data_IF_221262866977
#
_entry.id   IF_221262866977
#
_cell.length_a   1.000
_cell.length_b   1.000
_cell.length_c   1.000
_cell.angle_alpha   90.00
_cell.angle_beta   90.00
_cell.angle_gamma   90.00
#
_symmetry.space_group_name_H-M   'P 1'
#
loop_
_entity.id
_entity.type
_entity.pdbx_description
1 polymer ?
#
# COMPACT_ATOMS: atom_id res chain seq x y z
N UNK A 1 -9.59 -8.48 -0.43
CA UNK A 1 -9.08 -8.28 -2.06
C UNK A 1 -8.27 -8.37 -2.18
N UNK A 2 -7.74 -9.65 -3.53
CA UNK A 2 -6.85 -9.91 -3.66
C UNK A 2 -5.82 -8.40 -4.92
N UNK A 3 -4.73 -8.36 -4.60
CA UNK A 3 -3.98 -6.98 -5.11
C UNK A 3 -2.57 -8.08 -5.80
N UNK A 4 -2.57 -7.30 -7.31
CA UNK A 4 -0.97 -7.32 -8.12
C UNK A 4 0.05 -6.82 -7.23
N UNK A 5 -0.01 -6.05 -6.05
CA UNK A 5 1.28 -6.08 -5.69
C UNK A 5 2.33 -5.28 -6.47
N UNK A 6 1.86 -4.42 -7.11
CA UNK A 6 3.12 -3.10 -7.80
C UNK A 6 2.03 -2.35 -8.13
N UNK A 7 2.65 -1.03 -7.72
CA UNK A 7 1.82 0.80 -8.62
C UNK A 7 2.50 0.72 -10.13
N UNK A 8 1.88 1.03 -10.82
CA UNK A 8 2.30 1.02 -12.40
C UNK A 8 1.57 2.90 -13.01
N UNK A 9 2.91 3.21 -14.17
CA UNK A 9 2.76 4.28 -14.56
C UNK A 9 2.40 3.82 -15.95
N UNK A 10 1.79 4.58 -17.13
CA UNK A 10 1.27 4.37 -17.93
C UNK A 10 2.30 4.76 -19.14
N UNK A 11 2.99 4.07 -19.52
CA UNK A 11 3.65 3.81 -21.06
C UNK A 11 3.29 4.63 -22.54
N UNK A 12 2.36 5.78 -22.19
CA UNK A 12 2.03 6.45 -23.51
C UNK A 12 3.06 7.18 -24.41
N UNK A 13 4.18 7.91 -23.46
CA UNK A 13 5.50 8.02 -24.16
C UNK A 13 6.18 6.96 -24.73
N UNK A 14 6.23 7.42 -26.19
CA UNK A 14 6.65 6.17 -27.45
C UNK A 14 8.61 6.59 -26.98
N UNK A 15 9.10 7.68 -26.24
CA UNK A 15 10.30 8.01 -26.32
C UNK A 15 10.92 7.13 -24.93
N UNK A 16 10.11 7.34 -24.02
CA UNK A 16 10.32 6.50 -23.04
C UNK A 16 10.13 5.12 -22.96
N UNK A 17 8.92 4.31 -24.13
CA UNK A 17 8.98 2.74 -24.16
C UNK A 17 10.56 2.63 -24.84
N UNK A 18 11.05 3.48 -25.85
CA UNK A 18 12.16 3.25 -26.44
C UNK A 18 13.43 3.00 -25.51
N UNK A 19 13.35 3.86 -24.66
CA UNK A 19 14.56 3.87 -23.28
C UNK A 19 14.24 2.74 -22.48
N UNK A 20 13.18 2.00 -22.44
CA UNK A 20 13.03 0.91 -21.66
C UNK A 20 13.78 -0.44 -22.12
N UNK A 21 13.58 -0.13 -23.81
CA UNK A 21 13.74 -0.90 -24.43
C UNK A 21 12.92 -2.32 -25.27
N UNK A 22 11.37 -1.30 -25.27
CA UNK A 22 9.88 -1.79 -26.22
C UNK A 22 9.90 -1.66 -27.75
N UNK A 23 9.84 -2.28 -28.53
CA UNK A 23 9.76 -2.13 -29.68
C UNK A 23 8.56 -1.57 -30.07
N UNK A 24 8.13 -1.17 -30.93
CA UNK A 24 7.32 -0.49 -31.41
C UNK A 24 6.37 -1.08 -31.58
N UNK A 25 5.61 -2.41 -31.92
CA UNK A 25 4.52 -3.15 -31.72
C UNK A 25 4.50 -3.70 -29.92
N UNK A 26 5.16 -3.45 -29.63
CA UNK A 26 4.97 -3.54 -28.14
C UNK A 26 4.45 -2.84 -27.52
N UNK A 27 3.18 -3.43 -25.83
CA UNK A 27 2.35 -2.43 -25.20
C UNK A 27 2.82 -2.93 -23.80
N UNK A 28 2.46 -1.87 -22.86
CA UNK A 28 2.07 -2.67 -21.05
C UNK A 28 2.26 -1.51 -20.19
N UNK A 29 2.38 -1.18 -19.02
CA UNK A 29 2.59 -0.60 -17.71
C UNK A 29 4.03 -0.64 -17.47
N UNK A 30 4.22 0.59 -16.59
CA UNK A 30 5.83 0.30 -16.20
C UNK A 30 5.43 0.12 -14.54
N UNK A 31 6.12 -1.07 -14.08
CA UNK A 31 6.35 -1.15 -12.44
C UNK A 31 7.03 -0.30 -11.67
N UNK A 32 6.64 0.90 -11.16
CA UNK A 32 6.99 2.09 -10.63
C UNK A 32 7.47 1.47 -9.14
N UNK A 33 6.78 1.29 -8.69
CA UNK A 33 6.92 -0.10 -7.38
C UNK A 33 6.64 -1.05 -6.91
N UNK A 34 7.19 -2.20 -6.47
CA UNK A 34 6.80 -3.35 -5.84
C UNK A 34 6.43 -3.11 -4.24
N UNK A 35 4.86 -3.53 -3.87
CA UNK A 35 4.49 -3.35 -2.49
C UNK A 35 5.09 -4.41 -1.29
N UNK A 36 6.13 -3.88 -0.22
CA UNK A 36 6.52 -4.81 0.60
C UNK A 36 5.56 -5.76 1.27
N UNK A 37 5.93 -6.78 1.28
CA UNK A 37 5.20 -7.84 1.94
C UNK A 37 3.93 -8.14 1.02
N UNK A 38 3.78 -7.66 -0.36
CA UNK A 38 2.70 -8.67 -1.51
C UNK A 38 3.11 -9.44 -2.04
N UNK A 39 2.55 -10.10 -2.94
CA UNK A 39 2.53 -10.89 -3.69
C UNK A 39 3.92 -11.11 -4.70
N UNK A 40 3.78 -9.41 -5.20
CA UNK A 40 4.87 -9.38 -6.31
C UNK A 40 6.44 -8.97 -5.40
N UNK A 41 6.38 -9.41 -4.67
CA UNK A 41 7.79 -8.55 -3.54
C UNK A 41 8.84 -9.10 -4.40
N UNK A 42 8.96 -10.77 -4.08
CA UNK A 42 10.23 -11.56 -5.09
C UNK A 42 10.14 -11.88 -6.03
N UNK A 43 8.58 -11.80 -6.83
CA UNK A 43 9.23 -12.01 -8.82
C UNK A 43 8.86 -10.52 -9.51
N UNK A 44 8.54 -9.56 -8.92
CA UNK A 44 8.93 -8.20 -9.53
C UNK A 44 9.86 -6.81 -9.44
N UNK A 45 9.86 -6.18 -10.03
CA UNK A 45 11.04 -5.07 -9.47
C UNK A 45 10.45 -3.83 -10.32
N UNK A 46 10.99 -3.05 -9.53
CA UNK A 46 10.70 -1.64 -10.16
C UNK A 46 11.66 -1.51 -11.44
N UNK A 47 11.29 -1.07 -12.56
CA UNK A 47 11.46 -0.95 -13.85
C UNK A 47 10.98 -2.07 -15.06
N UNK A 48 10.60 -3.14 -14.54
CA UNK A 48 9.40 -4.10 -15.59
C UNK A 48 8.50 -3.42 -15.91
N UNK A 49 8.22 -3.56 -17.24
CA UNK A 49 7.24 -3.43 -17.91
C UNK A 49 5.88 -4.80 -17.97
N UNK A 50 4.73 -4.45 -17.44
CA UNK A 50 4.06 -5.71 -17.65
C UNK A 50 3.59 -5.46 -18.75
N UNK A 51 3.25 -6.56 -19.93
CA UNK A 51 2.49 -6.68 -21.15
C UNK A 51 1.32 -7.60 -21.72
N UNK A 52 1.73 -8.20 -20.66
CA UNK A 52 0.16 -9.15 -20.06
C UNK A 52 0.16 -10.10 -18.92
N UNK A 53 -1.37 -10.40 -18.34
CA UNK A 53 -2.00 -10.69 -17.15
C UNK A 53 -2.64 -11.60 -17.48
N UNK A 54 -2.16 -12.87 -17.12
CA UNK A 54 -2.99 -14.22 -17.87
C UNK A 54 -3.37 -14.54 -19.00
N UNK A 55 -2.47 -14.25 -19.94
CA UNK A 55 -2.06 -14.18 -21.45
C UNK A 55 -3.19 -12.70 -22.14
N UNK A 56 -3.76 -11.79 -21.37
CA UNK A 56 -4.46 -10.64 -21.80
C UNK A 56 -3.87 -9.75 -21.87
N UNK A 57 -3.75 -8.81 -22.91
CA UNK A 57 -2.58 -8.01 -23.39
C UNK A 57 -3.30 -6.66 -22.51
N UNK A 58 -2.47 -6.12 -21.91
CA UNK A 58 -2.38 -4.95 -20.85
C UNK A 58 -1.42 -3.54 -22.39
N UNK A 59 -2.48 -2.44 -22.37
CA UNK A 59 -2.02 -1.45 -22.79
C UNK A 59 -1.05 -0.63 -22.41
N UNK A 60 -0.77 0.93 -23.38
CA UNK A 60 0.37 1.48 -22.56
C UNK A 60 -0.60 2.72 -21.93
N UNK A 61 -2.08 2.69 -21.91
CA UNK A 61 -2.97 3.31 -20.83
C UNK A 61 -3.19 2.53 -19.86
N UNK A 62 -2.82 1.37 -19.74
CA UNK A 62 -3.12 0.50 -18.16
C UNK A 62 -4.63 0.05 -18.60
N UNK A 63 -5.18 0.44 -19.87
CA UNK A 63 -6.26 -0.57 -20.02
C UNK A 63 -6.26 -1.93 -20.89
N UNK A 64 -7.12 -2.82 -20.46
CA UNK A 64 -7.01 -4.09 -21.62
C UNK A 64 -8.75 -4.39 -22.11
N UNK A 65 -9.06 -5.05 -23.22
CA UNK A 65 -10.20 -5.17 -24.15
C UNK A 65 -10.80 -6.17 -23.04
N UNK A 66 -12.44 -5.65 -23.33
CA UNK A 66 -13.31 -6.36 -22.46
C UNK A 66 -14.35 -5.95 -23.26
N UNK A 67 -14.91 -7.24 -23.82
CA UNK A 67 -15.90 -6.92 -24.38
C UNK A 67 -15.92 -6.18 -25.31
N UNK A 68 -17.18 -5.11 -25.86
CA UNK A 68 -17.04 -3.76 -26.68
C UNK A 68 -16.02 -2.78 -26.51
N UNK A 69 -15.57 -2.28 -25.31
CA UNK A 69 -14.66 -1.61 -24.34
C UNK A 69 -13.67 -1.79 -24.17
N UNK A 70 -13.37 -1.04 -22.97
CA UNK A 70 -11.83 -1.10 -22.53
C UNK A 70 -12.16 -0.80 -20.70
N UNK A 71 -11.34 -1.23 -20.58
CA UNK A 71 -11.38 -0.98 -18.82
C UNK A 71 -10.31 -1.46 -18.18
N UNK A 72 -9.47 -0.87 -16.94
CA UNK A 72 -8.54 -1.02 -15.97
C UNK A 72 -7.91 -2.22 -15.84
N UNK A 73 -6.42 -2.79 -16.44
CA UNK A 73 -6.35 -4.29 -15.90
C UNK A 73 -6.46 -4.67 -14.83
N UNK A 74 -6.77 -3.85 -13.75
CA UNK A 74 -7.00 -4.45 -12.31
C UNK A 74 -8.26 -5.21 -12.00
N UNK A 75 -9.31 -4.83 -13.14
CA UNK A 75 -10.51 -5.61 -13.34
C UNK A 75 -9.71 -7.17 -13.24
N UNK A 76 -8.98 -7.63 -13.85
CA UNK A 76 -8.18 -8.88 -14.32
C UNK A 76 -8.28 -9.62 -12.49
N UNK A 77 -7.44 -8.70 -11.94
CA UNK A 77 -7.17 -9.32 -10.71
C UNK A 77 -8.35 -9.26 -9.53
N UNK A 78 -9.30 -8.35 -9.63
CA UNK A 78 -10.36 -7.89 -9.02
C UNK A 78 -11.71 -9.26 -9.38
N UNK A 79 -11.33 -10.18 -10.25
CA UNK A 79 -11.94 -11.25 -10.36
C UNK A 79 -11.37 -12.70 -9.72
N UNK A 80 -10.13 -12.20 -8.97
CA UNK A 80 -9.47 -13.68 -8.46
C UNK A 80 -9.78 -13.32 -7.58
N UNK A 81 -9.21 -14.50 -6.53
CA UNK A 81 -9.25 -15.04 -4.99
C UNK A 81 -7.35 -14.68 -4.41
N UNK A 82 -7.58 -14.39 -2.75
CA UNK A 82 -6.25 -14.68 -2.12
C UNK A 82 -5.93 -16.00 -2.59
N UNK A 83 -4.37 -16.03 -2.64
CA UNK A 83 -3.46 -16.90 -3.05
C UNK A 83 -3.94 -17.62 -4.34
N UNK A 84 -4.82 -17.24 -5.40
CA UNK A 84 -4.91 -17.72 -6.44
C UNK A 84 -3.25 -16.95 -7.47
N UNK A 85 -3.12 -17.88 -8.27
CA UNK A 85 -2.02 -17.51 -9.32
C UNK A 85 -2.22 -16.84 -10.06
N UNK A 86 -1.24 -15.95 -10.46
CA UNK A 86 -1.14 -14.87 -11.28
C UNK A 86 0.00 -15.38 -12.35
N UNK A 87 -0.58 -15.05 -13.82
CA UNK A 87 0.56 -14.86 -15.10
C UNK A 87 1.28 -13.95 -15.37
N UNK A 88 1.91 -13.28 -15.63
CA UNK A 88 2.34 -12.07 -16.04
C UNK A 88 3.30 -11.98 -17.14
N UNK A 89 3.67 -11.66 -18.52
CA UNK A 89 4.35 -11.42 -19.24
C UNK A 89 5.21 -10.14 -19.41
N UNK A 90 6.61 -10.16 -19.02
CA UNK A 90 6.86 -8.98 -18.23
C UNK A 90 8.71 -8.78 -19.36
N UNK A 91 8.09 -7.31 -19.91
CA UNK A 91 9.97 -6.84 -20.64
C UNK A 91 10.43 -6.39 -19.19
N UNK A 92 11.83 -7.00 -18.93
CA UNK A 92 13.03 -6.74 -17.91
C UNK A 92 14.06 -6.64 -18.72
N UNK A 93 15.26 -5.30 -18.69
CA UNK A 93 16.03 -4.83 -19.26
C UNK A 93 15.66 -5.69 -20.86
N UNK A 94 15.38 -5.00 -21.42
CA UNK A 94 15.02 -5.58 -23.06
C UNK A 94 15.02 -7.09 -23.17
N UNK A 95 14.53 -8.27 -21.80
CA UNK A 95 14.33 -9.61 -22.54
C UNK A 95 12.50 -9.89 -21.55
N UNK A 96 11.83 -10.51 -22.06
CA UNK A 96 11.03 -10.87 -22.30
C UNK A 96 10.81 -12.58 -21.20
N UNK A 97 10.13 -12.12 -20.16
CA UNK A 97 9.69 -13.11 -19.36
C UNK A 97 8.53 -13.42 -18.93
N UNK A 98 8.23 -14.69 -18.24
CA UNK A 98 6.91 -15.27 -17.97
C UNK A 98 7.16 -15.80 -16.37
N UNK A 99 6.46 -14.70 -15.65
CA UNK A 99 6.54 -14.60 -14.19
C UNK A 99 5.23 -14.94 -13.37
N UNK A 100 4.89 -15.82 -12.76
CA UNK A 100 4.02 -16.69 -12.16
C UNK A 100 4.44 -16.72 -10.43
N UNK A 101 3.53 -15.94 -9.53
CA UNK A 101 2.81 -15.90 -8.42
C UNK A 101 1.53 -15.89 -7.69
N UNK A 102 1.70 -16.31 -6.40
CA UNK A 102 0.28 -15.90 -5.95
C UNK A 102 -0.09 -14.68 -5.48
N UNK A 103 -1.88 -14.64 -5.47
CA UNK A 103 -1.98 -13.20 -5.29
C UNK A 103 -2.19 -13.07 -3.74
N UNK A 104 -1.81 -11.89 -2.97
CA UNK A 104 -1.91 -11.63 -1.46
C UNK A 104 -2.84 -10.53 -1.16
N UNK A 105 -3.87 -10.28 -0.20
CA UNK A 105 -4.39 -9.10 0.18
C UNK A 105 -3.08 -8.24 0.52
N UNK A 106 -3.40 -6.89 0.13
CA UNK A 106 -3.11 -5.31 0.71
C UNK A 106 -2.27 -5.85 2.11
N UNK A 107 -0.69 -5.39 2.52
CA UNK A 107 -0.47 -5.82 3.89
C UNK A 107 -0.38 -4.80 4.44
N UNK A 108 -2.18 -3.70 5.10
CA UNK A 108 -2.12 -2.78 5.74
C UNK A 108 -1.42 -3.20 7.03
N UNK A 109 -0.91 -2.09 7.52
CA UNK A 109 -0.52 -1.74 8.52
C UNK A 109 -1.54 -1.02 9.78
N UNK A 110 -1.92 -0.83 8.92
CA UNK A 110 -3.27 0.16 9.90
C UNK A 110 -4.30 -0.16 8.85
N UNK A 111 -5.96 -0.66 9.35
CA UNK A 111 -6.53 -0.76 8.67
C UNK A 111 -7.50 0.29 7.75
N UNK A 112 -7.79 -0.25 6.52
CA UNK A 112 -8.59 0.79 6.03
C UNK A 112 -10.00 0.44 5.96
N UNK A 113 -10.47 -0.73 6.51
CA UNK A 113 -11.84 -0.70 6.96
C UNK A 113 -12.32 -0.50 7.67
N UNK A 114 -13.59 -0.10 8.16
CA UNK A 114 -14.13 0.33 9.69
C UNK A 114 -13.89 -1.17 10.42
N UNK A 115 -13.51 -0.76 11.65
CA UNK A 115 -14.01 -2.17 12.76
C UNK A 115 -14.93 -1.95 13.56
N UNK A 116 -16.15 -2.35 12.99
CA UNK A 116 -17.33 -2.76 13.66
C UNK A 116 -17.09 -3.39 14.82
N UNK A 117 -17.73 -3.01 15.67
CA UNK A 117 -18.11 -4.35 17.00
C UNK A 117 -16.69 -4.78 18.13
N UNK A 118 -15.48 -3.90 17.53
CA UNK A 118 -14.40 -4.27 17.85
C UNK A 118 -14.10 -3.24 18.95
N UNK A 119 -13.68 -3.58 20.20
CA UNK A 119 -13.35 -2.60 21.44
C UNK A 119 -11.91 -1.81 20.87
N UNK A 120 -11.69 -1.07 21.14
CA UNK A 120 -9.81 -0.44 20.64
C UNK A 120 -9.17 -0.93 21.61
N UNK A 121 -8.01 -1.48 21.11
CA UNK A 121 -6.45 -2.06 21.85
C UNK A 121 -6.13 -1.02 22.59
N UNK A 122 -5.74 -1.13 23.86
CA UNK A 122 -4.99 0.26 24.56
C UNK A 122 -4.29 -0.84 25.62
N UNK A 123 -3.22 0.53 25.98
CA UNK A 123 -2.71 -0.17 27.81
C UNK A 123 -2.62 1.42 27.92
N UNK A 124 -2.62 1.28 29.55
CA UNK A 124 -2.32 2.28 30.29
C UNK A 124 -1.11 2.11 31.25
N UNK A 125 0.00 2.70 31.11
CA UNK A 125 1.71 2.65 32.05
C UNK A 125 2.19 4.34 32.49
N UNK A 126 2.13 3.97 33.59
CA UNK A 126 2.39 5.49 34.59
C UNK A 126 1.06 6.45 34.35
N UNK A 127 -0.25 6.19 34.03
CA UNK A 127 -1.15 7.07 33.69
C UNK A 127 -0.80 7.87 31.89
N UNK A 128 -0.28 6.98 31.35
CA UNK A 128 0.11 7.11 29.86
C UNK A 128 -0.96 6.57 28.81
N UNK A 129 -1.46 6.63 28.22
CA UNK A 129 -2.46 5.33 27.29
C UNK A 129 -1.84 5.64 26.02
N UNK A 130 -1.24 4.09 25.89
CA UNK A 130 -0.72 3.84 24.63
C UNK A 130 -2.37 3.20 23.89
N UNK A 131 -2.00 3.26 22.45
CA UNK A 131 -3.11 2.47 21.32
C UNK A 131 -2.27 2.75 20.18
N UNK A 132 -3.00 1.28 19.34
CA UNK A 132 -2.58 1.47 17.57
C UNK A 132 -3.10 2.46 16.96
N UNK A 133 -2.36 3.83 16.31
CA UNK A 133 -2.88 4.30 15.36
C UNK A 133 -4.55 3.26 14.04
N UNK A 134 -5.21 4.24 14.21
CA UNK A 134 -6.11 2.85 13.81
C UNK A 134 -7.11 4.02 12.86
N UNK A 135 -8.05 3.83 12.14
CA UNK A 135 -9.21 4.67 10.90
C UNK A 135 -10.31 5.21 12.06
N UNK A 136 -10.57 4.22 13.11
CA UNK A 136 -11.60 4.58 14.20
C UNK A 136 -10.93 5.95 15.10
N UNK A 137 -9.93 6.00 15.68
CA UNK A 137 -9.26 6.76 16.30
C UNK A 137 -9.26 7.90 15.57
N UNK A 138 -8.68 7.81 13.97
CA UNK A 138 -8.50 9.15 13.21
C UNK A 138 -9.89 9.58 13.09
N UNK A 139 -11.09 8.80 12.94
CA UNK A 139 -12.41 9.56 12.91
C UNK A 139 -12.95 10.31 14.00
N UNK A 140 -12.16 10.38 15.58
CA UNK A 140 -12.72 10.81 16.00
C UNK A 140 -12.41 12.43 16.34
N UNK A 141 -12.38 12.84 14.71
CA UNK A 141 -11.85 14.06 14.71
C UNK A 141 -13.40 14.41 13.69
N UNK A 142 -13.66 15.52 13.56
CA UNK A 142 -14.74 15.86 12.89
C UNK A 142 -14.35 16.29 11.12
N UNK A 143 -14.52 15.50 10.56
CA UNK A 143 -13.84 15.62 8.70
C UNK A 143 -12.49 15.24 8.87
N UNK A 144 -12.29 14.39 9.11
CA UNK A 144 -10.85 13.55 10.13
C UNK A 144 -9.58 13.79 8.47
N UNK A 145 -10.69 13.85 7.96
CA UNK A 145 -9.21 13.90 6.49
C UNK A 145 -8.84 15.15 6.38
N UNK A 146 -9.07 16.42 6.70
CA UNK A 146 -8.77 18.05 6.99
C UNK A 146 -8.33 18.08 8.61
N UNK A 147 -8.90 17.38 9.34
CA UNK A 147 -8.65 18.17 10.60
C UNK A 147 -7.75 17.97 11.46
N UNK A 148 -7.81 16.09 11.38
CA UNK A 148 -6.29 15.15 12.50
C UNK A 148 -5.19 15.90 11.68
N UNK A 149 -4.16 14.99 12.74
CA UNK A 149 -2.73 15.81 12.65
C UNK A 149 -2.09 15.16 11.33
N UNK A 150 -1.76 16.04 10.48
CA UNK A 150 -1.04 15.75 9.56
C UNK A 150 0.16 14.60 9.77
N UNK A 151 0.90 14.17 10.65
CA UNK A 151 1.56 13.32 10.55
C UNK A 151 0.82 11.78 11.05
N UNK A 152 -0.22 12.14 11.26
CA UNK A 152 -0.88 10.63 11.48
C UNK A 152 -1.51 10.20 10.40
N UNK A 153 -2.18 11.01 9.74
CA UNK A 153 -2.89 11.05 8.39
C UNK A 153 -1.40 10.35 7.18
N UNK A 154 -0.38 10.99 7.38
CA UNK A 154 0.70 10.37 6.50
C UNK A 154 0.75 8.72 7.23
N UNK A 155 0.79 8.92 8.37
CA UNK A 155 0.85 7.24 8.63
C UNK A 155 -0.02 6.17 8.02
N UNK A 156 -0.96 6.52 8.28
CA UNK A 156 -2.56 6.46 7.90
C UNK A 156 -2.03 5.69 6.08
N UNK A 157 -1.62 6.69 5.43
CA UNK A 157 -1.84 6.87 3.69
C UNK A 157 -0.60 6.41 3.15
N UNK A 158 0.60 6.47 3.92
CA UNK A 158 1.61 6.95 2.76
C UNK A 158 2.94 6.07 3.56
N UNK A 159 2.75 5.13 4.70
CA UNK A 159 3.76 4.55 5.58
C UNK A 159 4.08 3.22 4.77
N UNK A 160 3.17 2.78 3.32
CA UNK A 160 3.66 1.63 2.47
C UNK A 160 4.66 2.11 1.56
N UNK A 161 3.70 3.20 0.79
CA UNK A 161 4.64 3.72 -0.59
C UNK A 161 6.06 4.27 0.09
N UNK A 162 6.03 4.98 0.87
CA UNK A 162 7.60 5.72 1.24
C UNK A 162 8.33 4.46 2.09
N UNK A 163 8.22 3.37 2.14
CA UNK A 163 8.33 2.31 3.17
C UNK A 163 9.43 2.89 4.31
N UNK A 164 9.67 3.77 4.93
CA UNK A 164 10.62 4.50 5.93
C UNK A 164 10.38 3.59 7.28
N UNK A 165 9.30 2.59 7.35
CA UNK A 165 9.07 1.80 8.81
C UNK A 165 9.33 0.49 7.98
N UNK A 166 9.83 -0.40 7.22
CA UNK A 166 9.97 -1.93 7.10
C UNK A 166 9.47 -2.41 8.25
N UNK A 167 10.75 -2.01 9.59
CA UNK A 167 10.00 -3.55 10.15
C UNK A 167 8.83 -3.07 11.14
N UNK A 168 8.16 -1.90 10.93
CA UNK A 168 7.12 -1.48 11.82
C UNK A 168 6.09 -2.62 11.58
N UNK A 169 5.40 -3.13 12.38
CA UNK A 169 4.06 -4.03 12.42
C UNK A 169 2.97 -3.11 12.54
N UNK A 170 3.25 -2.01 13.63
CA UNK A 170 1.96 -0.78 14.25
C UNK A 170 2.50 0.49 14.31
N UNK A 171 1.83 1.25 13.75
CA UNK A 171 2.24 2.57 14.73
C UNK A 171 1.45 2.35 15.98
N UNK A 172 2.57 2.66 17.16
CA UNK A 172 1.72 3.01 18.64
C UNK A 172 2.05 4.69 19.27
N UNK A 173 0.66 4.93 19.50
CA UNK A 173 0.68 6.63 19.72
C UNK A 173 0.45 6.51 21.23
N UNK A 174 0.88 7.66 21.40
CA UNK A 174 0.44 8.34 22.48
C UNK A 174 -1.15 9.13 22.82
N UNK A 175 -1.99 8.85 22.66
CA UNK A 175 -3.19 9.03 22.74
C UNK A 175 -3.33 10.29 23.79
N UNK A 176 -3.54 10.03 25.19
CA UNK A 176 -3.54 10.92 26.44
C UNK A 176 -2.43 10.54 27.65
N UNK A 177 -2.25 11.38 28.47
CA UNK A 177 -1.73 11.52 29.42
C UNK A 177 -3.12 11.68 30.49
N UNK A 178 -3.03 10.51 31.45
CA UNK A 178 -3.98 11.31 32.78
C UNK A 178 -3.76 11.56 33.46
N UNK A 179 -4.04 12.87 34.32
CA UNK A 179 -3.00 13.96 35.07
C UNK A 179 -2.70 13.31 36.57
N UNK A 180 -1.64 13.19 36.85
CA UNK A 180 -1.19 12.44 37.92
C UNK A 180 -0.34 13.49 38.75
N UNK A 181 0.04 13.70 39.96
CA UNK A 181 1.18 14.55 40.26
C UNK A 181 2.62 13.56 40.04
N UNK A 182 2.65 12.51 39.48
CA UNK A 182 3.93 12.19 38.95
C UNK A 182 4.00 12.17 37.49
N UNK A 183 3.33 12.79 36.47
CA UNK A 183 3.50 12.76 35.10
C UNK A 183 2.73 14.60 34.64
N UNK A 184 2.30 15.58 36.12
CA UNK A 184 2.35 16.80 35.47
C UNK A 184 2.91 17.18 33.94
N UNK A 185 4.40 16.95 34.13
CA UNK A 185 5.23 17.34 32.71
C UNK A 185 4.95 17.09 31.56
N UNK A 186 4.39 15.57 31.56
CA UNK A 186 4.03 15.26 30.29
C UNK A 186 2.40 15.27 29.81
N UNK A 187 1.40 16.35 30.21
CA UNK A 187 0.76 16.85 30.82
C UNK A 187 -0.26 16.98 28.87
N UNK A 188 0.94 18.11 27.93
CA UNK A 188 0.92 18.30 26.72
C UNK A 188 1.04 16.97 26.08
N UNK A 189 1.35 16.08 26.41
CA UNK A 189 2.24 15.06 25.19
C UNK A 189 0.81 14.22 24.90
N UNK A 190 0.29 14.27 23.58
CA UNK A 190 -0.95 13.28 23.04
C UNK A 190 -1.18 13.58 21.67
N UNK A 191 -1.27 12.32 20.86
CA UNK A 191 -1.37 12.24 19.32
C UNK A 191 0.13 12.31 18.61
N UNK A 192 1.35 11.67 19.61
CA UNK A 192 2.14 11.64 19.10
C UNK A 192 2.53 10.06 18.84
N UNK A 193 3.05 9.73 17.71
CA UNK A 193 3.80 8.18 17.46
C UNK A 193 4.98 8.02 18.42
N UNK A 194 4.77 7.18 18.81
CA UNK A 194 6.08 6.68 20.02
C UNK A 194 6.80 5.97 19.54
N UNK A 195 8.13 6.47 18.78
CA UNK A 195 9.39 5.45 18.04
C UNK A 195 10.19 4.77 19.34
N UNK A 196 9.96 4.71 20.27
CA UNK A 196 10.97 3.73 20.84
C UNK A 196 10.47 3.61 22.89
N UNK A 197 10.77 2.83 23.33
CA UNK A 197 10.60 3.32 24.98
C UNK A 197 11.93 2.49 25.59
N UNK A 198 12.64 3.23 26.41
CA UNK A 198 14.25 2.78 26.91
C UNK A 198 15.03 1.75 26.39
N UNK A 199 15.39 3.15 25.20
CA UNK A 199 16.47 2.97 24.38
C UNK A 199 17.71 3.54 24.86
#
# INVERSE_FOLDING_TARGET
FPMLGVFTDSLENISYRRHLGMKDDQSGVLVTMVVPGGGAEKALRAGDVIMSIDSVPVANDATIRFMQGRIFYSYLIDLKQINEPVTLTVLRKGQVLTIRYFLKAYPYRISWFNEYEKLPRYCIVGGIIFQPLSKEFLKTWNKWWHTADRRLLYYYACHISDNLFPERKEFILINRVLPDRANTYLSDVHDKVVDSINN
#
